data_IF_588087485822
#
_entry.id   IF_588087485822
#
_cell.length_a   1.000
_cell.length_b   1.000
_cell.length_c   1.000
_cell.angle_alpha   90.00
_cell.angle_beta   90.00
_cell.angle_gamma   90.00
#
_symmetry.space_group_name_H-M   'P 1'
#
loop_
_entity.id
_entity.type
_entity.pdbx_description
1 polymer ?
#
# COMPACT_ATOMS: atom_id res chain seq x y z
N UNK A 1 -9.62 -9.80 -0.14
CA UNK A 1 -8.37 -9.31 -0.44
C UNK A 1 -8.31 -9.21 -2.24
N UNK A 2 -8.07 -8.24 -2.86
CA UNK A 2 -8.40 -7.83 -3.99
C UNK A 2 -6.97 -7.83 -5.15
N UNK A 3 -6.70 -8.82 -5.70
CA UNK A 3 -5.49 -9.36 -6.46
C UNK A 3 -5.05 -8.39 -7.10
N UNK A 4 -6.07 -7.50 -7.81
CA UNK A 4 -5.63 -6.59 -9.33
C UNK A 4 -5.10 -5.38 -8.34
N UNK A 5 -5.80 -4.96 -6.96
CA UNK A 5 -5.22 -3.75 -6.39
C UNK A 5 -3.83 -3.89 -5.97
N UNK A 6 -3.69 -4.88 -5.40
CA UNK A 6 -2.32 -5.86 -5.03
C UNK A 6 -1.53 -5.83 -6.46
N UNK A 7 -1.80 -5.87 -7.59
CA UNK A 7 -0.74 -6.24 -8.75
C UNK A 7 -0.14 -4.60 -9.22
N UNK A 8 -1.47 -3.86 -9.40
CA UNK A 8 -1.39 -2.20 -9.10
C UNK A 8 -0.22 -1.58 -8.39
N UNK A 9 -0.28 -1.65 -6.97
CA UNK A 9 0.02 -1.67 -6.17
C UNK A 9 1.69 -1.65 -6.20
N UNK A 10 1.87 -3.09 -6.70
CA UNK A 10 3.27 -3.62 -6.96
C UNK A 10 3.96 -2.89 -7.55
N UNK A 11 3.14 -2.75 -8.93
CA UNK A 11 3.83 -2.50 -9.94
C UNK A 11 4.02 -0.90 -10.07
N UNK A 12 3.35 -0.03 -9.08
CA UNK A 12 3.25 0.96 -8.82
C UNK A 12 5.06 1.03 -8.41
N UNK A 13 4.90 0.97 -7.10
CA UNK A 13 6.10 0.55 -5.67
C UNK A 13 7.68 0.00 -6.61
N UNK A 14 7.41 -0.78 -8.43
CA UNK A 14 8.95 -1.23 -8.63
C UNK A 14 9.03 -0.30 -9.26
N UNK A 15 8.42 0.69 -10.04
CA UNK A 15 8.35 1.76 -10.94
C UNK A 15 9.37 2.65 -10.03
N UNK A 16 8.70 3.15 -8.43
CA UNK A 16 9.72 3.95 -7.58
C UNK A 16 10.79 4.08 -7.16
N UNK A 17 10.58 2.51 -6.80
CA UNK A 17 11.73 1.47 -7.29
C UNK A 17 12.95 2.41 -7.55
N UNK A 18 12.81 1.62 -9.04
CA UNK A 18 13.84 1.78 -10.39
C UNK A 18 14.00 3.58 -10.09
N UNK A 19 12.88 4.33 -10.10
CA UNK A 19 13.64 5.59 -10.24
C UNK A 19 14.43 6.51 -9.04
N UNK A 20 13.89 5.23 -8.01
CA UNK A 20 14.94 5.92 -6.66
C UNK A 20 16.48 5.14 -7.12
N UNK A 21 16.48 4.29 -7.48
CA UNK A 21 18.48 2.94 -8.23
C UNK A 21 18.71 4.46 -9.16
N UNK A 22 17.68 4.32 -10.48
CA UNK A 22 18.64 5.82 -11.32
C UNK A 22 18.88 7.16 -10.68
N UNK A 23 17.84 7.50 -10.02
CA UNK A 23 18.57 9.07 -9.50
C UNK A 23 19.36 9.37 -8.39
N UNK A 24 19.53 7.93 -7.65
CA UNK A 24 20.65 7.17 -6.53
C UNK A 24 22.20 7.14 -7.53
N UNK A 25 21.72 6.89 -8.70
CA UNK A 25 22.93 6.38 -9.73
C UNK A 25 23.29 7.76 -10.36
N UNK A 26 22.29 8.82 -10.57
CA UNK A 26 22.54 9.93 -10.90
C UNK A 26 23.50 11.23 -10.14
N UNK A 27 22.85 10.90 -8.52
CA UNK A 27 23.55 11.72 -7.72
C UNK A 27 25.03 11.04 -7.59
N UNK A 28 25.59 9.96 -7.62
CA UNK A 28 26.68 9.36 -7.04
C UNK A 28 27.50 10.14 -8.55
N UNK A 29 26.94 9.85 -9.45
CA UNK A 29 27.83 10.32 -11.03
C UNK A 29 27.96 12.04 -10.81
N UNK A 30 27.35 12.86 -10.48
CA UNK A 30 26.92 14.00 -10.01
C UNK A 30 28.16 14.56 -8.88
N UNK A 31 28.34 13.28 -7.94
CA UNK A 31 29.90 13.67 -7.27
C UNK A 31 30.90 13.38 -7.94
N UNK A 32 31.29 12.63 -8.97
CA UNK A 32 32.53 12.34 -9.02
C UNK A 32 32.50 13.64 -10.68
N UNK A 33 31.87 13.80 -10.77
CA UNK A 33 31.92 15.22 -11.89
C UNK A 33 32.26 16.68 -10.90
N UNK A 34 31.62 16.66 -10.05
CA UNK A 34 32.06 17.86 -8.71
C UNK A 34 33.63 17.73 -8.62
N UNK A 35 33.59 16.56 -8.10
CA UNK A 35 35.40 15.96 -7.67
C UNK A 35 36.44 16.55 -8.73
N UNK A 36 36.37 16.00 -10.23
CA UNK A 36 37.07 16.16 -11.04
C UNK A 36 36.87 17.59 -11.39
N UNK A 37 35.84 19.15 -11.61
CA UNK A 37 35.68 20.10 -11.53
C UNK A 37 36.43 20.91 -10.33
N UNK A 38 36.85 20.44 -9.16
CA UNK A 38 37.17 20.82 -7.53
C UNK A 38 38.68 20.62 -8.48
N UNK A 39 39.64 19.34 -8.87
CA UNK A 39 41.02 19.55 -9.20
C UNK A 39 40.99 20.49 -9.88
N UNK A 40 40.43 20.93 -10.94
CA UNK A 40 40.64 21.86 -12.35
C UNK A 40 41.15 23.84 -11.39
N UNK A 41 39.86 23.91 -10.57
CA UNK A 41 39.91 24.89 -9.84
C UNK A 41 39.69 24.72 -8.41
N UNK A 42 41.54 25.57 -8.18
CA UNK A 42 41.31 25.35 -6.00
C UNK A 42 40.42 26.16 -5.12
N UNK A 43 39.80 27.60 -5.92
CA UNK A 43 38.81 28.27 -5.35
C UNK A 43 37.61 27.68 -4.96
N UNK A 44 37.34 27.14 -5.68
CA UNK A 44 36.16 26.34 -5.32
C UNK A 44 36.24 24.58 -4.75
N UNK A 45 37.31 24.62 -4.54
CA UNK A 45 37.32 23.10 -3.74
C UNK A 45 36.44 23.21 -2.32
N UNK A 46 36.35 24.01 -1.57
CA UNK A 46 35.90 24.27 -0.10
C UNK A 46 34.35 23.91 -0.58
N UNK A 47 33.60 24.65 -1.38
CA UNK A 47 32.43 24.09 -2.21
C UNK A 47 31.79 23.06 -2.66
N UNK A 48 32.85 22.35 -3.53
CA UNK A 48 32.80 21.12 -4.03
C UNK A 48 32.82 19.45 -2.80
N UNK A 49 33.66 20.32 -2.19
CA UNK A 49 33.75 19.08 -0.94
C UNK A 49 32.59 18.75 -0.34
N UNK A 50 31.50 20.15 0.09
CA UNK A 50 30.16 20.39 0.53
C UNK A 50 28.81 19.53 -0.53
N UNK A 51 29.23 19.76 -1.58
CA UNK A 51 28.61 19.14 -2.54
C UNK A 51 28.05 17.50 -2.39
N UNK A 52 29.70 17.73 -3.00
CA UNK A 52 30.03 16.22 -3.27
C UNK A 52 28.98 15.23 -1.42
N UNK A 53 29.66 15.68 -0.90
CA UNK A 53 28.99 14.98 0.60
C UNK A 53 27.60 15.15 0.53
N UNK A 54 27.33 16.38 0.05
CA UNK A 54 25.37 15.79 -0.18
C UNK A 54 25.22 14.89 -1.18
N UNK A 55 25.90 15.03 -2.05
CA UNK A 55 25.16 14.01 -3.20
C UNK A 55 25.78 12.49 -3.18
N UNK A 56 26.51 12.63 -2.68
CA UNK A 56 26.60 11.22 -1.70
C UNK A 56 26.16 10.62 -1.10
N UNK A 57 25.78 11.74 0.19
CA UNK A 57 24.75 10.86 1.28
C UNK A 57 23.10 10.90 0.62
N UNK A 58 23.13 12.06 0.13
CA UNK A 58 21.66 11.58 -0.89
C UNK A 58 21.44 10.53 -1.40
N UNK A 59 22.33 9.91 -2.62
CA UNK A 59 22.55 8.77 -3.59
C UNK A 59 21.79 7.48 -2.27
N UNK A 60 23.24 7.73 -1.00
CA UNK A 60 22.80 6.48 -0.06
C UNK A 60 21.39 5.84 0.74
N UNK A 61 20.83 7.46 1.07
CA UNK A 61 19.70 7.23 1.27
C UNK A 61 18.65 6.57 0.17
N UNK A 62 18.53 7.44 -1.29
CA UNK A 62 18.06 6.51 -2.28
C UNK A 62 17.96 5.12 -2.29
N UNK A 63 19.39 4.58 -2.27
CA UNK A 63 19.55 3.51 -1.95
C UNK A 63 18.83 2.73 -1.07
N UNK A 64 18.83 2.80 0.14
CA UNK A 64 18.06 2.31 1.37
C UNK A 64 16.83 2.51 0.97
N UNK A 65 15.97 3.21 0.51
CA UNK A 65 14.54 3.50 0.29
C UNK A 65 14.27 2.53 -0.68
N UNK A 66 15.17 2.80 -1.52
CA UNK A 66 14.88 1.67 -2.94
C UNK A 66 14.81 0.42 -2.17
N UNK A 67 16.22 -0.61 -1.35
CA UNK A 67 15.99 -1.71 -0.92
C UNK A 67 14.47 -1.62 0.01
N UNK A 68 14.14 -0.81 0.67
CA UNK A 68 13.23 -1.02 1.22
C UNK A 68 12.00 -1.40 0.50
N UNK A 69 12.03 -0.67 -0.54
CA UNK A 69 10.85 -0.33 -1.50
C UNK A 69 10.98 -2.01 -2.05
N UNK A 70 11.47 -2.72 -2.00
CA UNK A 70 11.95 -4.17 -2.55
C UNK A 70 11.49 -4.59 -1.79
N UNK A 71 11.51 -5.03 -0.38
CA UNK A 71 11.29 -5.65 0.33
C UNK A 71 9.80 -5.43 0.65
N UNK A 72 9.42 -4.25 0.46
CA UNK A 72 7.94 -3.87 0.56
C UNK A 72 7.31 -4.60 -0.32
N UNK A 73 7.38 -4.84 -1.18
CA UNK A 73 7.01 -4.84 -2.56
C UNK A 73 7.21 -6.71 -2.70
N UNK A 74 8.32 -7.54 -2.21
CA UNK A 74 8.09 -8.91 -2.17
C UNK A 74 7.41 -9.12 -1.02
N UNK A 75 7.15 -8.62 0.61
CA UNK A 75 6.35 -8.78 0.73
C UNK A 75 4.35 -9.08 0.82
N UNK A 76 3.95 -7.56 0.15
CA UNK A 76 3.00 -7.59 -0.12
C UNK A 76 2.57 -8.72 -1.68
N UNK A 77 3.68 -8.80 -2.34
CA UNK A 77 3.57 -9.99 -3.25
C UNK A 77 3.47 -11.37 -2.66
N UNK A 78 4.26 -11.64 -1.92
CA UNK A 78 3.53 -12.99 -0.72
C UNK A 78 2.42 -13.48 -0.40
N UNK A 79 1.70 -12.22 0.14
CA UNK A 79 0.22 -11.75 0.04
C UNK A 79 -0.76 -12.75 -0.61
N UNK A 80 -0.27 -12.58 -2.26
CA UNK A 80 -1.34 -12.80 -3.12
C UNK A 80 -1.12 -14.17 -3.43
N UNK A 81 0.19 -14.61 -2.88
CA UNK A 81 0.32 -15.90 -2.63
C UNK A 81 -0.24 -16.39 -1.38
N UNK A 82 -0.44 -16.20 -0.59
CA UNK A 82 -1.30 -16.76 1.03
C UNK A 82 -0.10 -16.83 1.85
N UNK A 83 1.29 -16.68 1.55
CA UNK A 83 2.01 -16.66 2.16
C UNK A 83 2.83 -15.64 3.56
N UNK A 84 2.45 -14.70 3.61
CA UNK A 84 2.25 -13.73 4.50
C UNK A 84 0.89 -13.04 5.32
N UNK A 85 0.51 -12.63 6.63
CA UNK A 85 -0.28 -12.52 7.00
C UNK A 85 -0.95 -10.77 6.62
N UNK A 86 -2.41 -10.98 6.72
CA UNK A 86 -2.36 -9.60 6.14
C UNK A 86 -2.31 -8.30 6.80
N UNK A 87 -1.85 -8.46 8.01
CA UNK A 87 -1.62 -7.67 8.99
C UNK A 87 -0.21 -7.04 8.75
N UNK A 88 1.11 -7.97 8.24
CA UNK A 88 2.12 -7.40 8.20
C UNK A 88 2.27 -7.32 6.78
N UNK A 89 1.63 -7.76 5.76
CA UNK A 89 0.98 -6.20 4.15
C UNK A 89 0.62 -5.10 4.26
N UNK A 90 -0.27 -5.26 5.16
CA UNK A 90 -0.52 -4.14 5.69
C UNK A 90 0.07 -2.72 5.84
N UNK A 91 1.06 -3.46 7.40
CA UNK A 91 2.46 -2.04 7.56
C UNK A 91 2.98 -1.97 6.20
N UNK A 92 3.70 -3.13 6.08
CA UNK A 92 4.45 -2.65 4.49
C UNK A 92 3.73 -1.59 3.30
N UNK A 93 1.76 -1.82 3.55
CA UNK A 93 1.32 -0.74 2.28
C UNK A 93 1.21 0.25 2.94
N UNK A 94 1.29 0.78 4.45
CA UNK A 94 1.45 1.96 5.35
C UNK A 94 2.88 2.37 4.80
N UNK A 95 3.62 1.80 5.06
CA UNK A 95 4.88 1.93 4.91
C UNK A 95 5.24 2.36 3.45
N UNK A 96 4.24 2.00 2.40
CA UNK A 96 4.76 2.23 0.85
C UNK A 96 4.19 4.03 0.46
N UNK A 97 3.30 4.12 1.41
CA UNK A 97 2.13 5.41 1.35
C UNK A 97 2.94 6.68 1.61
N UNK A 98 3.92 6.36 2.94
CA UNK A 98 4.72 7.79 3.11
C UNK A 98 6.36 8.10 2.91
N UNK A 99 6.79 6.71 2.13
CA UNK A 99 8.28 6.51 2.12
C UNK A 99 8.30 5.92 0.48
N UNK A 100 7.53 5.71 -0.24
CA UNK A 100 8.00 5.01 -1.52
C UNK A 100 6.86 5.36 -3.24
N UNK A 101 5.66 6.44 -2.38
CA UNK A 101 5.03 6.87 -3.19
C UNK A 101 3.46 5.79 -3.08
N UNK A 102 2.89 7.62 -3.19
CA UNK A 102 1.43 7.46 -2.76
C UNK A 102 0.31 6.88 -3.81
N UNK A 103 1.07 6.41 -4.72
CA UNK A 103 0.01 5.27 -5.60
C UNK A 103 0.60 3.87 -4.99
N UNK A 104 1.76 3.70 -4.90
CA UNK A 104 1.79 2.19 -4.92
C UNK A 104 1.29 1.98 -3.67
N UNK A 105 1.56 2.68 -2.56
CA UNK A 105 0.59 2.56 -1.35
C UNK A 105 -0.56 2.55 -0.89
N UNK A 106 -1.75 3.14 -1.59
CA UNK A 106 -3.50 3.59 -1.49
C UNK A 106 -3.21 1.88 -2.36
N UNK A 107 -2.98 1.57 -3.79
CA UNK A 107 -3.40 0.34 -3.93
C UNK A 107 -2.77 -0.92 -3.58
N UNK A 108 -1.63 -0.46 -2.48
CA UNK A 108 -1.69 -1.76 -1.61
C UNK A 108 -2.14 -2.08 -0.90
N UNK A 109 -2.82 -0.82 0.17
CA UNK A 109 -3.61 -0.49 0.94
C UNK A 109 -5.15 -1.22 0.30
N UNK A 110 -5.82 -0.92 -0.39
CA UNK A 110 -7.01 -1.49 -1.15
C UNK A 110 -7.16 -2.38 -1.21
N UNK A 111 -5.73 -3.34 -2.22
CA UNK A 111 -5.50 -4.74 -1.98
C UNK A 111 -5.96 -5.60 -1.21
N UNK A 112 -4.73 -4.62 0.11
CA UNK A 112 -4.96 -5.92 1.32
C UNK A 112 -6.17 -5.95 2.17
N UNK A 113 -7.13 -4.98 2.22
CA UNK A 113 -7.93 -4.40 2.93
C UNK A 113 -9.90 -4.64 2.40
N UNK A 114 -9.58 -4.87 1.30
CA UNK A 114 -10.89 -5.18 -0.09
C UNK A 114 -11.28 -6.60 0.70
N UNK A 115 -11.48 -7.09 1.71
CA UNK A 115 -12.54 -8.39 1.33
C UNK A 115 -13.66 -8.17 0.39
N UNK A 116 -13.51 -9.26 -0.24
CA UNK A 116 -14.86 -9.27 -1.67
C UNK A 116 -15.41 -8.32 -0.80
N UNK A 117 -16.47 -7.80 -1.31
CA UNK A 117 -18.01 -7.68 -1.14
C UNK A 117 -18.46 -8.82 -1.52
N UNK A 118 -19.06 -9.73 -0.12
CA UNK A 118 -19.52 -11.24 -0.87
C UNK A 118 -20.48 -10.71 -1.85
N UNK A 119 -20.60 -11.56 -2.93
CA UNK A 119 -21.80 -11.66 -3.40
C UNK A 119 -22.26 -12.65 -2.49
N UNK A 120 -23.92 -12.08 -2.82
CA UNK A 120 -25.42 -12.67 -1.72
C UNK A 120 -25.45 -13.60 -1.85
N UNK A 121 -24.51 -14.86 -1.31
CA UNK A 121 -24.89 -15.99 -1.95
C UNK A 121 -23.93 -17.15 -0.76
N UNK A 122 -25.31 -17.38 -0.05
CA UNK A 122 -25.60 -18.47 0.46
C UNK A 122 -24.04 -19.60 1.25
N UNK A 123 -24.51 -20.14 2.87
CA UNK A 123 -23.83 -21.04 3.62
C UNK A 123 -22.56 -20.20 4.22
N UNK A 124 -22.75 -20.46 6.01
CA UNK A 124 -23.22 -21.67 6.81
C UNK A 124 -22.97 -21.06 7.67
N UNK A 125 -24.34 -21.29 8.82
CA UNK A 125 -23.72 -20.52 10.48
C UNK A 125 -24.53 -19.01 10.55
N UNK A 126 -25.18 -17.93 9.79
CA UNK A 126 -25.72 -16.63 10.37
C UNK A 126 -26.82 -17.41 11.38
N UNK A 127 -26.36 -17.29 12.50
CA UNK A 127 -27.38 -17.08 13.63
C UNK A 127 -28.43 -16.48 13.22
N UNK A 128 -30.12 -16.25 14.06
CA UNK A 128 -31.16 -15.55 14.42
C UNK A 128 -30.59 -14.22 14.07
N UNK A 129 -29.66 -13.92 15.83
CA UNK A 129 -29.52 -13.27 16.25
C UNK A 129 -28.99 -11.95 15.29
N UNK A 130 -27.73 -12.33 14.53
CA UNK A 130 -26.99 -11.76 13.05
C UNK A 130 -27.85 -11.68 12.65
N UNK A 131 -29.49 -12.01 11.52
CA UNK A 131 -29.80 -11.57 11.01
C UNK A 131 -30.94 -10.69 11.45
N UNK A 132 -32.04 -10.82 12.43
CA UNK A 132 -32.53 -9.96 12.97
C UNK A 132 -31.57 -8.42 13.20
N UNK A 133 -30.39 -8.59 13.48
CA UNK A 133 -29.55 -7.16 13.67
C UNK A 133 -29.21 -6.59 12.32
N UNK A 134 -28.95 -7.32 11.12
CA UNK A 134 -28.97 -6.59 9.74
C UNK A 134 -29.95 -6.35 9.54
N UNK A 135 -31.35 -6.60 9.66
CA UNK A 135 -32.80 -6.09 9.37
C UNK A 135 -33.17 -4.90 10.26
N UNK A 136 -32.41 -5.04 11.69
CA UNK A 136 -32.76 -3.75 12.25
C UNK A 136 -31.55 -2.35 11.65
N UNK A 137 -30.73 -2.79 11.05
CA UNK A 137 -29.78 -1.57 10.87
C UNK A 137 -30.50 -0.97 9.39
N UNK A 138 -31.15 -1.94 8.40
CA UNK A 138 -31.71 -1.47 6.97
C UNK A 138 -33.00 -0.61 7.44
N UNK A 139 -34.02 -0.85 8.26
CA UNK A 139 -34.52 -0.32 9.43
C UNK A 139 -34.32 1.09 9.23
N UNK A 140 -33.46 1.51 10.13
CA UNK A 140 -32.55 2.75 11.21
C UNK A 140 -31.92 3.46 9.78
N UNK A 141 -31.71 2.72 9.04
CA UNK A 141 -31.15 3.84 7.88
C UNK A 141 -32.57 4.54 6.68
N UNK A 142 -33.82 3.48 6.77
CA UNK A 142 -34.54 4.34 6.36
C UNK A 142 -34.39 3.42 4.66
N UNK A 143 -34.00 2.17 4.89
CA UNK A 143 -33.55 1.21 3.48
C UNK A 143 -34.96 0.64 3.39
N UNK A 144 -35.58 0.14 4.22
CA UNK A 144 -36.99 -0.55 4.04
C UNK A 144 -38.12 0.09 5.09
N UNK A 145 -38.82 -0.02 4.52
CA UNK A 145 -40.75 0.23 5.62
C UNK A 145 -40.50 -0.15 6.34
N UNK A 146 -41.60 -0.17 7.25
CA UNK A 146 -42.27 -0.76 9.00
C UNK A 146 -43.06 -2.19 7.98
N UNK A 147 -43.20 -2.00 7.32
CA UNK A 147 -44.53 -2.98 6.86
C UNK A 147 -43.42 -4.13 6.24
N UNK A 148 -42.11 -4.19 5.32
CA UNK A 148 -41.15 -5.00 5.08
C UNK A 148 -40.33 -5.12 5.89
N UNK A 149 -39.88 -4.86 6.83
CA UNK A 149 -39.11 -4.84 7.78
C UNK A 149 -40.07 -5.95 9.03
N UNK A 150 -41.36 -5.81 9.62
CA UNK A 150 -42.62 -6.48 9.90
C UNK A 150 -42.76 -8.15 9.19
N UNK A 151 -42.57 -8.39 7.64
CA UNK A 151 -42.53 -9.77 6.91
C UNK A 151 -41.44 -9.93 7.10
N UNK A 152 -40.50 -9.28 6.73
CA UNK A 152 -39.05 -10.20 7.22
C UNK A 152 -38.41 -10.45 8.29
N UNK A 153 -39.47 -10.16 9.36
CA UNK A 153 -38.50 -10.54 10.89
C UNK A 153 -39.43 -11.61 10.77
N UNK A 154 -40.39 -11.66 10.65
CA UNK A 154 -41.44 -12.70 10.60
C UNK A 154 -41.38 -14.13 9.90
N UNK A 155 -40.57 -13.59 8.59
CA UNK A 155 -39.66 -14.78 7.94
C UNK A 155 -38.64 -15.63 8.23
N UNK A 156 -37.65 -14.70 8.95
CA UNK A 156 -36.48 -14.97 9.95
C UNK A 156 -36.65 -15.60 11.04
N UNK A 157 -38.00 -15.74 11.98
CA UNK A 157 -38.17 -15.93 13.21
C UNK A 157 -38.71 -17.58 12.91
N UNK A 158 -39.40 -17.63 11.73
CA UNK A 158 -39.86 -18.97 11.50
C UNK A 158 -39.43 -19.87 10.46
N UNK A 159 -38.00 -19.37 10.49
CA UNK A 159 -37.11 -20.55 9.73
C UNK A 159 -36.02 -21.33 10.88
N UNK A 160 -36.68 -21.11 12.29
CA UNK A 160 -35.99 -22.13 13.35
C UNK A 160 -36.93 -22.73 14.26
#
# INVERSE_FOLDING_TARGET
MNKTFITVGIIFTVLATLMLLLFGGVFMNASDIVYELALQDPDIQLVAEELISLFSTVAVFMFIFAFLNIVAAVRIFMLRNSQTANKEALGWAIYLLFGAGLLGGIFSILGVQVKNPTPVAASSGSTLESQLKELDKLFEKGLISQDEYNERRERIISRV
#
